data_IF_325868876677
#
_entry.id   IF_325868876677
#
_cell.length_a   1.000
_cell.length_b   1.000
_cell.length_c   1.000
_cell.angle_alpha   90.00
_cell.angle_beta   90.00
_cell.angle_gamma   90.00
#
_symmetry.space_group_name_H-M   'P 1'
#
loop_
_entity.id
_entity.type
_entity.pdbx_description
1 polymer ?
#
# COMPACT_ATOMS: atom_id res chain seq x y z
N UNK A 1 22.54 -10.74 1.51
CA UNK A 1 21.78 -11.76 1.28
C UNK A 1 20.59 -11.81 2.20
N UNK A 2 20.83 -11.12 3.23
CA UNK A 2 20.10 -10.92 4.57
C UNK A 2 18.85 -10.22 4.22
N UNK A 3 18.45 -9.44 3.23
CA UNK A 3 17.28 -8.75 3.00
C UNK A 3 16.14 -9.74 2.58
N UNK A 4 16.27 -10.78 2.16
CA UNK A 4 15.80 -11.88 1.54
C UNK A 4 14.63 -12.47 2.67
N UNK A 5 15.66 -12.60 4.02
CA UNK A 5 15.06 -13.61 4.71
C UNK A 5 14.04 -12.86 5.67
N UNK A 6 14.20 -11.76 6.13
CA UNK A 6 13.49 -10.64 6.85
C UNK A 6 12.12 -10.13 6.36
N UNK A 7 12.19 -10.42 4.89
CA UNK A 7 10.85 -9.92 4.36
C UNK A 7 10.23 -11.27 4.07
N UNK A 8 10.87 -12.83 3.76
CA UNK A 8 10.17 -13.91 3.70
C UNK A 8 9.46 -14.07 5.05
N UNK A 9 9.93 -13.80 6.30
CA UNK A 9 9.63 -13.72 7.58
C UNK A 9 8.50 -12.92 7.85
N UNK A 10 8.10 -11.49 7.45
CA UNK A 10 7.19 -10.62 7.45
C UNK A 10 6.18 -10.75 6.55
N UNK A 11 6.33 -11.35 5.45
CA UNK A 11 5.43 -11.77 4.07
C UNK A 11 4.57 -13.23 4.93
N UNK A 12 5.41 -14.30 5.50
CA UNK A 12 4.99 -15.14 6.50
C UNK A 12 3.87 -15.09 7.48
N UNK A 13 4.30 -13.92 8.20
CA UNK A 13 3.49 -13.24 9.25
C UNK A 13 1.53 -13.00 8.72
N UNK A 14 2.52 -12.10 7.34
CA UNK A 14 1.11 -11.11 6.77
C UNK A 14 -0.07 -12.70 6.41
N UNK A 15 0.88 -13.85 5.66
CA UNK A 15 0.14 -14.65 5.23
C UNK A 15 -1.01 -14.94 6.37
N UNK A 16 -0.28 -15.80 7.44
CA UNK A 16 -0.70 -16.57 8.50
C UNK A 16 -1.69 -15.60 9.28
N UNK A 17 -1.80 -14.12 8.89
CA UNK A 17 -2.18 -12.94 9.34
C UNK A 17 -4.09 -12.86 8.79
N UNK A 18 -3.94 -13.71 7.20
CA UNK A 18 -4.79 -12.94 6.51
C UNK A 18 -5.31 -14.34 6.40
N UNK A 19 -4.66 -16.15 6.36
CA UNK A 19 -5.77 -16.88 6.54
C UNK A 19 -6.46 -16.82 8.12
N UNK A 20 -5.80 -16.76 9.26
CA UNK A 20 -6.09 -16.52 10.60
C UNK A 20 -7.77 -15.50 10.79
N UNK A 21 -8.03 -14.33 9.71
CA UNK A 21 -8.87 -13.72 9.66
C UNK A 21 -10.26 -14.02 9.62
N UNK A 22 -10.88 -14.34 10.59
CA UNK A 22 -12.28 -15.10 11.00
C UNK A 22 -12.99 -14.44 12.41
N UNK A 23 -14.05 -14.65 12.27
CA UNK A 23 -14.92 -14.00 13.61
C UNK A 23 -14.15 -12.33 14.64
N UNK A 24 -14.08 -13.32 15.55
CA UNK A 24 -13.10 -12.43 16.82
C UNK A 24 -11.98 -11.78 16.21
N UNK A 25 -11.18 -12.55 15.41
CA UNK A 25 -9.98 -11.73 15.25
C UNK A 25 -9.74 -11.22 13.34
N UNK A 26 -11.06 -11.04 13.34
CA UNK A 26 -10.92 -10.01 12.00
C UNK A 26 -10.34 -8.81 11.93
N UNK A 27 -9.47 -8.50 12.97
CA UNK A 27 -8.02 -7.23 12.82
C UNK A 27 -7.17 -7.73 12.26
N UNK A 28 -6.71 -9.34 12.80
CA UNK A 28 -5.48 -9.46 12.25
C UNK A 28 -5.44 -9.77 10.37
N UNK A 29 -6.38 -10.21 9.59
CA UNK A 29 -6.80 -9.99 8.20
C UNK A 29 -7.02 -8.18 7.78
N UNK A 30 -7.59 -7.50 8.39
CA UNK A 30 -7.63 -6.00 8.35
C UNK A 30 -6.16 -5.60 8.43
N UNK A 31 -5.36 -5.69 9.69
CA UNK A 31 -4.02 -4.70 9.31
C UNK A 31 -2.88 -5.66 8.70
N UNK A 32 -3.01 -7.27 8.55
CA UNK A 32 -2.47 -7.50 7.60
C UNK A 32 -2.42 -6.81 6.24
N UNK A 33 -3.56 -6.85 5.65
CA UNK A 33 -3.79 -6.04 4.39
C UNK A 33 -2.66 -4.58 4.22
N UNK A 34 -3.47 -3.78 5.51
CA UNK A 34 -2.99 -2.55 5.25
C UNK A 34 -1.08 -2.41 5.51
N UNK A 35 -0.47 -3.16 6.54
CA UNK A 35 0.80 -4.03 5.86
C UNK A 35 1.18 -4.11 4.30
N UNK A 36 0.33 -4.73 4.11
CA UNK A 36 1.08 -5.48 2.75
C UNK A 36 0.60 -4.50 1.53
N UNK A 37 -0.45 -3.82 1.83
CA UNK A 37 -0.61 -2.24 1.26
C UNK A 37 0.86 -1.31 1.16
N UNK A 38 1.02 -1.36 2.72
CA UNK A 38 2.85 -0.41 2.66
C UNK A 38 3.40 -1.10 2.07
N UNK A 39 3.86 -2.97 1.98
CA UNK A 39 5.16 -2.96 1.71
C UNK A 39 4.50 -2.64 0.05
N UNK A 40 3.56 -2.90 -0.36
CA UNK A 40 3.67 -2.66 -2.19
C UNK A 40 3.66 -1.09 -2.39
N UNK A 41 3.78 -0.24 -1.64
CA UNK A 41 4.22 1.13 -1.73
C UNK A 41 5.39 1.59 -1.60
N UNK A 42 5.86 0.96 -0.76
CA UNK A 42 7.66 0.94 0.24
C UNK A 42 8.38 0.13 -0.01
N UNK A 43 7.76 -0.98 -0.18
CA UNK A 43 9.05 -2.14 0.19
C UNK A 43 9.53 -2.53 -1.03
N UNK A 44 10.48 -3.53 -1.29
CA UNK A 44 11.04 -4.13 -2.32
C UNK A 44 10.19 -4.78 -3.21
N UNK A 45 10.75 -4.76 -4.56
CA UNK A 45 10.16 -5.63 -5.69
C UNK A 45 9.96 -7.39 -5.07
N UNK A 46 10.64 -7.92 -4.26
CA UNK A 46 9.95 -9.10 -3.84
C UNK A 46 9.08 -9.16 -2.94
N UNK A 47 8.60 -8.29 -2.46
CA UNK A 47 7.47 -8.23 -1.48
C UNK A 47 6.45 -8.36 -2.83
N UNK A 48 6.27 -7.20 -4.10
CA UNK A 48 5.35 -7.30 -5.12
C UNK A 48 5.39 -8.71 -5.95
N UNK A 49 6.57 -9.32 -5.84
CA UNK A 49 6.63 -10.36 -6.58
C UNK A 49 5.27 -11.38 -5.26
N UNK A 50 6.07 -12.13 -4.55
CA UNK A 50 5.51 -12.59 -3.12
C UNK A 50 3.73 -12.35 -3.35
N UNK A 51 3.17 -10.47 -3.18
CA UNK A 51 2.00 -10.24 -2.50
C UNK A 51 1.48 -11.07 -4.45
N UNK A 52 1.96 -10.81 -5.50
CA UNK A 52 1.14 -11.75 -6.47
C UNK A 52 1.13 -12.86 -6.22
N UNK A 53 2.43 -13.88 -5.60
CA UNK A 53 1.93 -15.14 -5.87
C UNK A 53 0.96 -15.58 -4.94
N UNK A 54 0.71 -14.76 -4.14
CA UNK A 54 -0.77 -14.47 -2.98
C UNK A 54 -1.73 -13.80 -3.23
N UNK A 55 -2.03 -13.52 -5.09
CA UNK A 55 -3.28 -12.96 -5.25
C UNK A 55 -4.59 -13.64 -4.81
N UNK A 56 -4.96 -14.77 -4.97
CA UNK A 56 -6.04 -15.48 -5.14
C UNK A 56 -6.21 -15.37 -3.25
N UNK A 57 -5.14 -15.29 -1.94
CA UNK A 57 -5.80 -15.31 -0.91
C UNK A 57 -6.28 -13.76 -0.31
N UNK A 58 -6.07 -12.72 -1.04
CA UNK A 58 -6.51 -11.30 -1.55
C UNK A 58 -7.96 -11.48 -1.90
N UNK A 59 -7.84 -11.84 -3.11
CA UNK A 59 -8.89 -11.78 -3.85
C UNK A 59 -10.38 -12.54 -3.06
N UNK A 60 -10.56 -13.65 -2.36
CA UNK A 60 -11.36 -14.19 -0.94
C UNK A 60 -11.82 -13.40 -0.21
N UNK A 61 -10.42 -12.48 0.38
CA UNK A 61 -10.97 -11.82 1.53
C UNK A 61 -12.43 -10.40 1.07
N UNK A 62 -12.36 -10.31 -0.62
CA UNK A 62 -13.33 -9.53 -1.12
C UNK A 62 -14.71 -9.80 -0.91
N UNK A 63 -14.94 -11.13 -0.75
CA UNK A 63 -16.01 -12.20 -0.26
C UNK A 63 -16.46 -12.20 1.43
N UNK A 64 -15.34 -10.98 2.15
CA UNK A 64 -15.41 -11.53 3.41
C UNK A 64 -16.86 -11.15 4.48
N UNK A 65 -16.96 -12.04 5.08
CA UNK A 65 -18.82 -11.94 5.95
C UNK A 65 -18.91 -12.46 6.96
N UNK A 66 -17.42 -12.90 7.45
CA UNK A 66 -17.56 -13.70 9.49
C UNK A 66 -17.73 -12.52 10.12
N UNK A 67 -18.11 -11.18 10.05
CA UNK A 67 -18.33 -10.29 11.11
C UNK A 67 -19.52 -9.56 10.93
N UNK A 68 -20.11 -8.64 11.80
CA UNK A 68 -21.22 -6.94 11.74
C UNK A 68 -20.74 -6.45 10.37
N UNK A 69 -21.43 -6.18 9.43
CA UNK A 69 -21.76 -5.18 7.79
C UNK A 69 -20.79 -4.23 7.79
N UNK A 70 -20.22 -3.66 9.25
CA UNK A 70 -19.57 -2.41 8.64
C UNK A 70 -18.16 -2.88 9.01
N UNK A 71 -17.75 -3.95 9.94
CA UNK A 71 -16.12 -4.31 9.50
C UNK A 71 -15.50 -5.02 8.57
N UNK A 72 -17.15 -5.97 8.36
CA UNK A 72 -16.71 -7.08 7.03
C UNK A 72 -16.55 -5.73 5.63
N UNK A 73 -17.41 -5.05 5.56
CA UNK A 73 -17.11 -3.99 4.33
C UNK A 73 -15.64 -3.34 4.35
N UNK A 74 -15.00 -2.84 5.51
CA UNK A 74 -14.12 -2.08 5.82
C UNK A 74 -12.78 -3.39 5.27
N UNK A 75 -13.06 -4.67 5.37
CA UNK A 75 -12.47 -5.56 5.12
C UNK A 75 -12.28 -5.96 3.60
N UNK A 76 -13.39 -5.95 2.87
CA UNK A 76 -13.95 -6.06 1.69
C UNK A 76 -13.37 -5.22 0.78
N UNK A 77 -13.70 -3.50 1.14
CA UNK A 77 -12.80 -2.45 0.58
C UNK A 77 -11.39 -2.23 0.64
N UNK A 78 -10.86 -2.81 1.75
CA UNK A 78 -9.12 -2.41 2.05
C UNK A 78 -8.50 -4.07 1.13
N UNK A 79 -9.10 -5.09 0.93
CA UNK A 79 -9.05 -6.49 0.37
C UNK A 79 -9.03 -5.85 -1.38
N UNK A 80 -9.79 -5.08 -1.61
CA UNK A 80 -10.38 -4.85 -3.19
C UNK A 80 -9.30 -3.35 -3.59
N UNK A 81 -8.81 -3.04 -2.64
CA UNK A 81 -8.13 -1.80 -2.95
C UNK A 81 -6.60 -2.51 -2.78
N UNK A 82 -6.09 -3.50 -2.06
CA UNK A 82 -4.72 -4.10 -2.27
C UNK A 82 -4.91 -5.22 -3.54
N UNK A 83 -6.15 -5.84 -3.87
CA UNK A 83 -6.02 -6.60 -5.39
C UNK A 83 -6.16 -5.37 -6.52
N UNK A 84 -6.74 -4.80 -6.15
CA UNK A 84 -6.84 -3.73 -7.63
C UNK A 84 -5.49 -3.23 -7.86
N UNK A 85 -4.63 -3.21 -6.62
CA UNK A 85 -3.21 -2.60 -6.86
C UNK A 85 -2.46 -3.80 -7.91
N UNK A 86 -2.61 -4.73 -7.09
CA UNK A 86 -1.79 -6.01 -7.67
C UNK A 86 -2.24 -6.52 -9.10
N UNK A 87 -3.38 -6.27 -9.56
CA UNK A 87 -4.06 -6.69 -11.00
C UNK A 87 -3.46 -5.27 -11.89
N UNK A 88 -3.71 -4.06 -11.63
CA UNK A 88 -3.12 -2.80 -12.25
C UNK A 88 -1.73 -2.27 -12.00
N UNK A 89 -0.59 -3.49 -12.95
CA UNK A 89 0.57 -2.88 -12.66
C UNK A 89 0.96 -1.20 -12.90
N UNK A 90 0.43 -1.17 -14.00
CA UNK A 90 0.35 0.72 -14.17
C UNK A 90 0.54 1.54 -13.00
N UNK A 91 -0.20 0.97 -12.92
CA UNK A 91 -1.44 2.31 -11.57
C UNK A 91 -0.19 1.99 -10.11
N UNK A 92 0.46 0.77 -9.71
CA UNK A 92 1.24 -0.12 -9.14
C UNK A 92 2.52 0.67 -9.23
N UNK A 93 3.16 0.45 -10.33
CA UNK A 93 4.51 1.84 -10.20
C UNK A 93 4.15 2.87 -10.72
N UNK A 94 3.15 3.45 -10.70
CA UNK A 94 2.97 5.43 -10.90
C UNK A 94 2.91 5.23 -9.44
N UNK A 95 2.27 4.77 -8.83
CA UNK A 95 1.70 4.64 -6.99
C UNK A 95 3.65 4.76 -5.90
N UNK A 96 4.11 3.97 -6.86
CA UNK A 96 5.57 3.15 -6.14
C UNK A 96 6.67 4.46 -6.37
N UNK A 97 6.52 5.22 -7.72
CA UNK A 97 7.46 6.52 -8.02
C UNK A 97 6.77 7.42 -7.49
N UNK A 98 5.58 7.99 -6.83
CA UNK A 98 5.22 9.22 -6.49
C UNK A 98 5.93 8.76 -4.71
N UNK A 99 6.04 7.69 -4.21
CA UNK A 99 6.04 7.47 -3.34
C UNK A 99 7.32 7.43 -2.68
N UNK A 100 8.35 7.11 -4.06
CA UNK A 100 9.85 7.28 -3.56
C UNK A 100 10.02 8.00 -3.65
N UNK A 101 9.74 9.16 -4.74
CA UNK A 101 10.04 10.96 -4.77
C UNK A 101 9.62 11.41 -3.41
N UNK A 102 8.27 11.13 -2.56
CA UNK A 102 8.10 11.66 -1.61
C UNK A 102 9.11 11.48 -0.38
N UNK A 103 9.61 10.13 -0.29
CA UNK A 103 10.66 9.58 0.76
C UNK A 103 12.07 10.02 0.30
N UNK A 104 12.38 10.59 -1.09
CA UNK A 104 13.79 11.18 -1.43
C UNK A 104 13.43 13.01 -0.64
N UNK A 105 11.96 13.07 -0.99
CA UNK A 105 11.88 15.21 -0.40
C UNK A 105 12.05 14.80 1.02
N UNK A 106 11.55 13.46 1.97
CA UNK A 106 11.82 13.49 3.66
C UNK A 106 13.19 13.37 3.91
N UNK A 107 14.34 13.01 3.23
CA UNK A 107 15.62 12.86 3.85
C UNK A 107 16.67 14.08 2.92
N UNK A 108 15.81 14.90 2.46
CA UNK A 108 16.80 16.12 2.08
C UNK A 108 16.96 17.07 2.77
N UNK A 109 18.04 17.65 2.88
CA UNK A 109 18.59 19.00 3.93
C UNK A 109 17.68 19.88 3.59
N UNK A 110 17.31 20.66 4.50
CA UNK A 110 16.38 21.90 4.47
C UNK A 110 16.82 22.48 3.02
N UNK A 111 18.21 23.28 2.94
CA UNK A 111 18.42 23.79 1.94
C UNK A 111 18.00 23.32 0.58
N UNK A 112 18.28 21.74 0.58
CA UNK A 112 17.39 21.24 -1.08
C UNK A 112 15.95 21.53 -1.23
N UNK A 113 15.41 21.24 0.00
CA UNK A 113 14.20 21.72 -0.19
C UNK A 113 13.52 22.65 -0.66
N UNK A 114 14.33 23.50 0.00
CA UNK A 114 13.45 25.01 -0.42
C UNK A 114 14.36 25.52 -1.77
N UNK A 115 15.30 25.12 -2.35
CA UNK A 115 15.73 24.81 -3.87
C UNK A 115 14.42 24.27 -5.26
N UNK A 116 14.08 23.16 -4.29
CA UNK A 116 13.33 22.45 -5.36
C UNK A 116 12.14 22.83 -5.38
N UNK A 117 11.11 23.38 -3.94
CA UNK A 117 9.80 24.13 -4.12
C UNK A 117 10.13 25.13 -4.98
N UNK A 118 11.62 25.71 -5.06
CA UNK A 118 11.47 27.18 -5.64
C UNK A 118 11.86 26.79 -7.23
N UNK A 119 12.01 26.06 -7.61
CA UNK A 119 11.99 25.33 -9.23
C UNK A 119 10.68 24.94 -9.57
N UNK A 120 9.79 23.92 -8.64
CA UNK A 120 8.17 24.00 -8.43
C UNK A 120 7.44 24.67 -9.00
N UNK A 121 7.82 26.34 -8.65
CA UNK A 121 6.83 27.55 -8.57
C UNK A 121 6.68 27.60 -10.08
N UNK A 122 7.82 27.29 -11.11
CA UNK A 122 7.72 27.22 -12.49
C UNK A 122 7.23 26.05 -13.11
N UNK A 123 6.64 25.45 -12.69
CA UNK A 123 6.00 23.90 -13.77
C UNK A 123 4.48 23.98 -13.00
N UNK A 124 3.67 24.38 -13.81
CA UNK A 124 1.99 24.45 -13.61
C UNK A 124 2.11 22.72 -12.95
N UNK A 125 0.76 22.32 -12.56
CA UNK A 125 0.68 21.27 -12.13
C UNK A 125 -0.27 20.43 -13.23
N UNK A 126 0.36 19.76 -14.08
CA UNK A 126 0.04 19.22 -15.18
C UNK A 126 -0.76 17.86 -15.14
N UNK A 127 -0.65 17.08 -13.94
CA UNK A 127 -1.08 15.87 -13.43
C UNK A 127 -2.48 15.74 -12.70
N UNK A 128 -3.63 15.19 -13.35
CA UNK A 128 -5.12 15.23 -11.82
C UNK A 128 -4.69 14.26 -10.69
N UNK A 129 -3.57 13.70 -10.46
CA UNK A 129 -3.00 13.02 -9.37
C UNK A 129 -2.57 13.90 -8.18
N UNK A 130 -2.16 15.05 -8.44
CA UNK A 130 -1.78 16.22 -7.89
C UNK A 130 -3.04 16.90 -6.79
N UNK A 131 -4.12 16.66 -7.99
CA UNK A 131 -6.01 16.92 -7.19
C UNK A 131 -6.30 16.04 -6.16
N UNK A 132 -5.46 14.62 -6.12
CA UNK A 132 -5.83 13.83 -5.11
C UNK A 132 -4.97 13.94 -3.93
N UNK A 133 -4.12 14.47 -3.68
CA UNK A 133 -3.61 14.56 -2.63
C UNK A 133 -4.12 15.82 -1.59
N UNK A 134 -4.45 16.89 -2.23
CA UNK A 134 -5.39 18.01 -1.85
C UNK A 134 -6.63 17.55 -0.80
N UNK A 135 -7.12 16.76 -1.54
CA UNK A 135 -8.22 16.33 -0.62
C UNK A 135 -8.24 15.18 0.07
N UNK A 136 -7.15 15.08 0.91
CA UNK A 136 -7.17 14.46 1.68
C UNK A 136 -6.07 14.77 3.08
N UNK A 137 -6.10 16.47 2.98
CA UNK A 137 -5.51 17.10 3.43
C UNK A 137 -6.61 18.19 4.45
N UNK A 138 -8.34 18.10 3.98
CA UNK A 138 -8.82 18.71 4.52
C UNK A 138 -10.05 17.92 4.94
N UNK A 139 -10.04 16.37 5.30
CA UNK A 139 -11.09 15.41 6.29
C UNK A 139 -9.45 15.10 7.59
#
# INVERSE_FOLDING_TARGET
>A
RESSSVLFDVMSVIWLRVRDCRGLHWKHGYQALQLLKNLLYHGPLAAVVEATDGLEKIRSLRAYEHMRSGVAQDIRKSAAAVYSLLVDRAKLWMVRRVFAEKRRQMVLPAAKKMKLLKMDRNVRPTHPIDYIHAQWMEL
#
